data_IF_670595752254
#
_entry.id   IF_670595752254
#
_cell.length_a   1.000
_cell.length_b   1.000
_cell.length_c   1.000
_cell.angle_alpha   90.00
_cell.angle_beta   90.00
_cell.angle_gamma   90.00
#
_symmetry.space_group_name_H-M   'P 1'
#
loop_
_entity.id
_entity.type
_entity.pdbx_description
1 polymer ?
#
# COMPACT_ATOMS: atom_id res chain seq x y z
N UNK A 1 -17.22 9.47 -13.30
CA UNK A 1 -16.52 8.94 -12.22
C UNK A 1 -16.86 9.98 -11.35
N UNK A 2 -17.36 9.36 -9.98
CA UNK A 2 -17.26 9.71 -8.67
C UNK A 2 -16.21 11.44 -8.52
N UNK A 3 -16.09 12.31 -7.94
CA UNK A 3 -14.85 12.77 -7.57
C UNK A 3 -14.53 12.55 -6.61
N UNK A 4 -13.25 12.04 -7.35
CA UNK A 4 -12.43 11.36 -5.87
C UNK A 4 -12.00 12.36 -5.06
N UNK A 5 -11.62 12.25 -3.79
CA UNK A 5 -11.27 12.85 -2.82
C UNK A 5 -9.71 14.26 -3.10
N UNK A 6 -9.99 15.33 -2.94
CA UNK A 6 -8.74 16.08 -3.69
C UNK A 6 -7.95 16.66 -2.58
N UNK A 7 -8.63 16.59 -1.50
CA UNK A 7 -8.64 17.96 -0.54
C UNK A 7 -9.04 16.97 0.81
N UNK A 8 -8.07 17.64 2.19
CA UNK A 8 -8.08 17.11 3.06
C UNK A 8 -9.64 17.51 3.56
N UNK A 9 -10.38 18.14 3.18
CA UNK A 9 -11.96 18.52 3.82
C UNK A 9 -12.51 17.43 2.73
N UNK A 10 -12.11 17.11 1.58
CA UNK A 10 -13.18 16.33 0.81
C UNK A 10 -12.80 14.62 1.43
N UNK A 11 -12.04 14.15 2.10
CA UNK A 11 -11.63 13.34 2.62
C UNK A 11 -12.73 13.35 4.27
N UNK A 12 -12.38 14.40 5.03
CA UNK A 12 -13.36 14.07 6.68
C UNK A 12 -14.75 14.02 6.11
N UNK A 13 -14.87 14.60 4.53
CA UNK A 13 -16.53 14.51 4.29
C UNK A 13 -16.65 13.25 3.97
N UNK A 14 -15.89 12.54 2.99
CA UNK A 14 -16.26 11.21 2.49
C UNK A 14 -16.12 10.26 4.21
N UNK A 15 -14.97 10.30 4.71
CA UNK A 15 -15.29 9.47 6.20
C UNK A 15 -16.37 9.40 6.94
N UNK A 16 -16.87 11.24 7.44
CA UNK A 16 -18.34 11.38 7.83
C UNK A 16 -19.25 10.70 6.88
N UNK A 17 -19.42 10.65 5.32
CA UNK A 17 -20.57 10.31 4.61
C UNK A 17 -20.70 8.94 5.18
N UNK A 18 -19.58 8.12 5.06
CA UNK A 18 -19.26 6.70 4.73
C UNK A 18 -18.92 6.18 5.93
N UNK A 19 -19.45 6.88 7.56
CA UNK A 19 -19.17 6.35 8.80
C UNK A 19 -17.98 5.94 9.06
N UNK A 20 -16.99 6.25 8.49
CA UNK A 20 -15.67 5.65 8.58
C UNK A 20 -15.27 5.87 10.50
N UNK A 21 -14.83 4.70 10.94
CA UNK A 21 -14.29 4.63 12.40
C UNK A 21 -13.20 4.71 12.54
N UNK A 22 -11.97 4.44 12.00
CA UNK A 22 -10.64 3.92 11.06
C UNK A 22 -10.24 4.54 10.77
N UNK A 23 -8.91 4.82 10.44
CA UNK A 23 -8.24 5.27 9.15
C UNK A 23 -6.77 4.03 9.09
N UNK A 24 -6.61 3.96 7.64
CA UNK A 24 -5.44 3.31 7.42
C UNK A 24 -4.67 3.88 6.63
N UNK A 25 -2.95 4.11 7.22
CA UNK A 25 -2.57 4.91 6.65
C UNK A 25 -1.42 3.96 6.30
N UNK A 26 -1.47 4.16 4.47
CA UNK A 26 -0.72 2.97 3.67
C UNK A 26 0.91 3.92 3.13
N UNK A 27 2.13 3.23 2.95
CA UNK A 27 3.22 3.56 2.60
C UNK A 27 3.48 2.24 1.78
N UNK A 28 4.43 2.64 0.95
CA UNK A 28 5.26 1.51 0.04
C UNK A 28 6.76 1.05 0.77
N UNK A 29 7.44 0.29 0.92
CA UNK A 29 8.60 -0.02 1.45
C UNK A 29 9.49 -0.02 0.01
N UNK A 30 10.87 -0.02 0.25
CA UNK A 30 12.22 0.21 -0.65
C UNK A 30 11.88 -1.23 -2.04
N UNK A 31 11.27 -2.23 -1.09
CA UNK A 31 11.00 -3.67 -1.62
C UNK A 31 9.72 -3.57 -2.69
N UNK A 32 8.89 -2.65 -2.63
CA UNK A 32 7.70 -2.58 -3.02
C UNK A 32 6.47 -3.52 -1.91
N UNK A 33 6.85 -3.72 -0.74
CA UNK A 33 6.10 -4.03 0.23
C UNK A 33 4.74 -2.67 0.88
N UNK A 34 3.77 -3.13 0.47
CA UNK A 34 2.84 -2.24 1.53
C UNK A 34 2.80 -2.10 2.82
N UNK A 35 3.35 -1.45 3.99
CA UNK A 35 3.01 -1.42 5.03
C UNK A 35 2.35 -0.24 5.43
N UNK A 36 1.72 -0.30 6.57
CA UNK A 36 0.53 0.00 7.04
C UNK A 36 0.16 0.59 8.25
N UNK A 37 -0.26 1.47 8.95
CA UNK A 37 -0.92 1.66 10.26
C UNK A 37 -2.39 2.12 10.61
N UNK A 38 -3.15 1.67 11.81
CA UNK A 38 -4.75 2.19 11.84
C UNK A 38 -4.35 3.07 12.56
N UNK A 39 -5.12 4.14 12.60
CA UNK A 39 -5.68 5.37 13.78
C UNK A 39 -7.44 5.49 13.77
N UNK A 40 -7.84 6.03 15.02
CA UNK A 40 -9.06 6.69 14.80
C UNK A 40 -9.25 7.22 14.12
N UNK A 41 -10.19 7.16 13.69
CA UNK A 41 -10.60 8.27 12.27
C UNK A 41 -10.96 9.76 13.12
N UNK A 42 -10.67 10.04 14.12
CA UNK A 42 -10.77 10.93 15.26
C UNK A 42 -9.28 11.52 15.25
N UNK A 43 -8.26 10.76 14.64
CA UNK A 43 -7.08 11.90 14.58
C UNK A 43 -6.94 12.15 13.46
N UNK A 44 -7.67 12.18 12.51
CA UNK A 44 -7.35 12.27 10.62
C UNK A 44 -8.15 13.42 11.27
N UNK A 45 -7.47 14.79 11.47
CA UNK A 45 -7.63 16.30 11.07
C UNK A 45 -7.30 16.77 9.84
N UNK A 46 -7.93 17.82 9.81
CA UNK A 46 -6.88 18.53 8.42
C UNK A 46 -5.73 18.60 8.77
N UNK A 47 -4.90 19.19 9.46
CA UNK A 47 -3.64 19.57 10.03
C UNK A 47 -3.05 18.29 9.87
N UNK A 48 -3.01 16.84 9.91
CA UNK A 48 -2.34 15.72 9.88
C UNK A 48 -1.87 15.24 8.62
N UNK A 49 -2.35 16.59 7.52
CA UNK A 49 -2.40 16.38 5.93
C UNK A 49 -0.78 17.50 5.81
N UNK A 50 -0.61 18.26 6.80
CA UNK A 50 0.40 19.38 6.77
C UNK A 50 1.66 18.89 7.68
N UNK A 51 1.35 18.01 8.69
CA UNK A 51 1.71 17.68 9.64
C UNK A 51 2.25 16.44 9.53
N UNK A 52 1.77 15.09 8.88
CA UNK A 52 2.27 13.91 9.04
C UNK A 52 1.83 13.37 10.23
N UNK A 53 1.66 11.70 10.19
CA UNK A 53 1.42 10.79 11.16
C UNK A 53 3.16 10.48 11.36
N UNK A 54 3.32 10.25 12.72
CA UNK A 54 4.68 9.78 13.19
C UNK A 54 4.66 7.88 12.92
N UNK A 55 5.88 7.66 12.79
CA UNK A 55 5.82 6.46 12.40
C UNK A 55 7.35 5.90 12.90
N UNK A 56 7.86 4.77 13.46
CA UNK A 56 9.26 4.17 12.99
C UNK A 56 9.50 3.82 11.91
N UNK A 57 10.49 4.67 11.47
CA UNK A 57 10.82 3.74 10.13
C UNK A 57 12.68 2.94 10.29
N UNK A 58 12.75 2.99 11.54
CA UNK A 58 14.02 2.32 11.85
C UNK A 58 13.73 0.66 11.31
N UNK A 59 12.27 0.27 11.83
CA UNK A 59 11.27 -1.36 11.36
C UNK A 59 11.56 -1.30 9.83
N UNK A 60 11.69 -0.28 9.23
CA UNK A 60 11.64 -0.38 7.90
C UNK A 60 12.78 -0.97 7.08
N UNK A 61 12.25 -2.27 6.49
CA UNK A 61 13.59 -2.85 5.80
C UNK A 61 14.55 -1.63 4.78
N UNK A 62 16.12 -1.39 4.72
CA UNK A 62 17.09 -0.66 4.44
C UNK A 62 16.48 0.90 4.85
N UNK A 63 15.94 1.62 5.59
CA UNK A 63 15.39 2.93 6.01
C UNK A 63 16.24 2.92 7.11
N UNK A 64 15.77 3.93 8.01
CA UNK A 64 16.61 4.53 9.09
C UNK A 64 17.41 3.12 10.02
N UNK A 65 18.38 4.00 10.71
CA UNK A 65 18.83 3.29 11.69
C UNK A 65 18.30 3.83 13.22
N UNK A 66 18.35 3.32 14.29
CA UNK A 66 17.51 2.89 15.21
C UNK A 66 17.89 4.53 16.01
N UNK A 67 18.82 4.71 15.92
CA UNK A 67 19.14 6.12 16.69
C UNK A 67 18.70 7.64 15.47
N UNK A 68 18.24 7.16 14.39
CA UNK A 68 17.07 8.34 14.23
C UNK A 68 16.00 7.57 13.19
N UNK A 69 15.35 6.67 14.03
CA UNK A 69 14.08 5.96 13.47
C UNK A 69 12.86 6.71 13.06
N UNK A 70 12.51 8.24 13.59
CA UNK A 70 11.52 8.86 13.40
C UNK A 70 11.33 9.72 11.76
N UNK A 71 10.34 8.90 11.24
CA UNK A 71 9.83 9.66 9.90
C UNK A 71 8.63 9.86 10.20
N UNK A 72 7.95 10.90 9.12
CA UNK A 72 6.92 11.04 9.13
C UNK A 72 5.37 10.60 7.77
N UNK A 73 4.58 9.63 7.81
CA UNK A 73 3.51 9.52 6.79
C UNK A 73 3.01 10.80 6.69
N UNK A 74 3.38 11.07 5.20
CA UNK A 74 2.53 12.92 4.23
C UNK A 74 1.27 12.39 3.77
N UNK A 75 -0.01 12.37 4.50
CA UNK A 75 -0.94 11.25 3.94
C UNK A 75 -1.51 12.34 2.16
N UNK A 76 -2.14 11.52 1.53
CA UNK A 76 -2.26 12.02 0.01
C UNK A 76 -3.60 12.15 -0.01
N UNK A 77 -4.39 13.33 -0.28
CA UNK A 77 -6.07 12.88 0.22
C UNK A 77 -6.34 12.69 -1.28
N UNK A 78 -5.79 13.10 -2.35
CA UNK A 78 -6.57 11.95 -3.95
C UNK A 78 -6.53 10.51 -3.73
N UNK A 79 -5.33 9.73 -2.57
CA UNK A 79 -5.62 8.65 -2.54
C UNK A 79 -6.89 8.03 -1.68
N UNK A 80 -7.36 8.30 -1.09
CA UNK A 80 -8.52 8.48 0.28
C UNK A 80 -9.71 7.69 -0.83
N UNK A 81 -10.30 6.49 0.09
CA UNK A 81 -10.85 5.26 -0.21
C UNK A 81 -11.52 4.78 1.01
N UNK A 82 -12.88 4.06 1.05
CA UNK A 82 -12.93 3.30 1.77
C UNK A 82 -12.82 1.90 1.46
N UNK A 83 -12.07 1.12 2.55
CA UNK A 83 -11.37 0.06 2.70
C UNK A 83 -12.60 -1.14 2.36
N UNK A 84 -12.86 -2.25 1.11
CA UNK A 84 -13.97 -3.16 1.01
C UNK A 84 -13.86 -3.90 2.08
N UNK A 85 -12.85 -4.66 2.62
CA UNK A 85 -12.85 -6.11 3.26
C UNK A 85 -12.97 -5.92 4.65
N UNK A 86 -12.30 -4.32 5.03
CA UNK A 86 -12.56 -4.38 6.77
C UNK A 86 -14.00 -4.44 7.51
N UNK A 87 -14.05 -5.20 8.25
CA UNK A 87 -15.83 -5.02 8.82
C UNK A 87 -15.99 -3.78 9.99
N UNK A 88 -14.90 -3.41 10.39
CA UNK A 88 -15.13 -2.04 10.89
C UNK A 88 -14.87 -0.72 9.52
N UNK A 89 -15.99 0.06 9.28
CA UNK A 89 -15.68 0.39 8.44
C UNK A 89 -14.50 1.74 8.49
N UNK A 90 -13.08 1.27 7.83
CA UNK A 90 -11.77 2.02 7.75
C UNK A 90 -11.61 3.05 6.34
N UNK A 91 -11.43 3.86 6.06
CA UNK A 91 -11.05 4.91 5.22
C UNK A 91 -9.34 4.57 5.00
N UNK A 92 -8.95 3.98 3.94
CA UNK A 92 -7.89 3.88 3.38
C UNK A 92 -7.16 4.99 3.01
N UNK A 93 -5.71 5.99 3.34
CA UNK A 93 -5.05 6.77 2.36
C UNK A 93 -3.55 6.55 2.28
N UNK A 94 -2.84 6.74 1.34
CA UNK A 94 -1.41 6.67 0.95
C UNK A 94 -0.42 7.49 1.06
N UNK A 95 0.16 7.37 1.44
CA UNK A 95 1.27 8.66 1.97
C UNK A 95 2.58 8.70 1.30
N UNK A 96 3.55 9.18 1.33
CA UNK A 96 4.74 9.69 0.99
C UNK A 96 5.62 9.87 1.79
N UNK A 97 6.22 10.08 2.10
CA UNK A 97 7.26 9.82 3.51
C UNK A 97 8.36 10.86 3.83
N UNK A 98 8.32 11.23 4.69
CA UNK A 98 8.97 13.10 5.19
C UNK A 98 10.09 12.82 6.41
N UNK A 99 11.44 13.30 6.24
CA UNK A 99 11.93 13.82 7.48
C UNK A 99 11.52 14.48 8.73
N UNK A 100 11.80 13.77 9.80
CA UNK A 100 10.95 14.78 10.76
C UNK A 100 11.80 15.88 11.19
N UNK A 101 11.27 16.67 11.56
CA UNK A 101 11.94 18.24 11.55
C UNK A 101 11.89 18.96 10.08
N UNK A 102 12.83 18.54 9.33
CA UNK A 102 12.38 19.22 8.05
C UNK A 102 11.39 19.59 7.16
N UNK A 103 10.65 18.14 7.30
CA UNK A 103 9.76 17.44 6.54
C UNK A 103 10.27 17.11 4.97
N UNK A 104 11.48 17.38 4.57
CA UNK A 104 11.76 16.92 3.10
C UNK A 104 11.28 15.58 3.12
N UNK A 105 11.09 15.84 1.97
CA UNK A 105 10.68 14.15 0.83
C UNK A 105 12.18 13.24 1.19
N UNK A 106 12.17 12.15 1.98
CA UNK A 106 12.62 10.91 2.06
C UNK A 106 12.98 10.60 1.31
N UNK A 107 14.39 10.16 0.65
CA UNK A 107 15.07 9.62 -0.40
C UNK A 107 14.86 8.49 -0.61
N UNK A 108 14.29 7.55 0.23
CA UNK A 108 14.24 6.37 -0.06
C UNK A 108 12.68 5.88 -0.43
N UNK A 109 11.58 6.03 -0.40
CA UNK A 109 10.55 6.60 -0.37
C UNK A 109 9.82 6.30 -2.28
N UNK A 110 10.27 4.82 -2.54
CA UNK A 110 9.54 4.86 -3.41
C UNK A 110 8.54 5.85 -4.45
N UNK A 111 7.01 5.87 -3.79
CA UNK A 111 6.41 6.84 -4.41
C UNK A 111 6.80 8.27 -4.70
N UNK A 112 7.75 8.91 -3.20
CA UNK A 112 8.37 10.39 -3.73
C UNK A 112 9.29 10.27 -4.35
N UNK A 113 9.96 9.13 -4.92
CA UNK A 113 11.06 9.21 -6.32
C UNK A 113 10.08 9.14 -7.48
N UNK A 114 8.76 8.30 -7.42
CA UNK A 114 8.32 8.47 -8.50
C UNK A 114 7.16 10.18 -8.98
N UNK A 115 7.11 10.74 -7.45
CA UNK A 115 6.46 11.90 -7.80
C UNK A 115 7.56 13.03 -8.49
N UNK A 116 8.95 12.63 -8.16
CA UNK A 116 10.50 13.41 -8.45
C UNK A 116 10.38 13.10 -9.87
N UNK A 117 10.44 12.16 -10.50
CA UNK A 117 10.20 11.53 -11.69
C UNK A 117 8.93 12.28 -12.46
N UNK A 118 7.86 12.74 -12.20
CA UNK A 118 6.89 13.26 -12.94
C UNK A 118 7.13 14.66 -12.98
N UNK A 119 7.42 15.29 -11.95
CA UNK A 119 8.48 16.57 -11.68
C UNK A 119 9.76 16.82 -12.28
N UNK A 120 10.47 15.90 -12.86
CA UNK A 120 11.58 16.23 -13.09
C UNK A 120 11.26 16.12 -14.91
N UNK A 121 10.26 15.20 -15.42
CA UNK A 121 9.99 15.28 -16.62
C UNK A 121 9.34 15.98 -17.70
N UNK A 122 7.99 17.06 -16.50
CA UNK A 122 7.78 18.26 -16.51
C UNK A 122 8.93 19.27 -17.33
N UNK A 123 9.77 19.58 -16.11
CA UNK A 123 10.71 20.52 -15.98
C UNK A 123 11.97 20.19 -17.48
N UNK A 124 11.96 19.37 -17.91
CA UNK A 124 12.62 18.81 -19.30
C UNK A 124 12.07 19.78 -20.16
N UNK A 125 10.82 20.00 -20.19
CA UNK A 125 9.75 20.45 -21.47
C UNK A 125 9.43 19.99 -22.79
N UNK A 126 10.14 18.09 -22.19
CA UNK A 126 9.98 16.92 -23.04
C UNK A 126 8.18 16.65 -23.29
N UNK A 127 7.79 16.66 -22.66
CA UNK A 127 6.22 16.17 -22.16
C UNK A 127 5.65 16.59 -20.50
N UNK A 128 4.68 16.32 -20.51
CA UNK A 128 3.46 17.02 -19.85
C UNK A 128 3.26 15.87 -18.69
N UNK A 129 3.27 14.94 -18.87
CA UNK A 129 2.69 13.37 -18.60
C UNK A 129 3.22 11.98 -19.43
N UNK A 130 3.98 11.02 -18.28
CA UNK A 130 3.99 9.43 -18.99
C UNK A 130 2.67 8.63 -18.33
N UNK A 131 2.46 8.21 -19.19
CA UNK A 131 1.29 7.54 -19.01
C UNK A 131 1.66 5.74 -19.03
N UNK A 132 1.47 5.22 -17.93
CA UNK A 132 1.74 4.07 -17.81
C UNK A 132 0.65 2.71 -17.98
N UNK A 133 0.86 1.80 -18.59
CA UNK A 133 -0.64 0.66 -18.76
C UNK A 133 0.28 -0.69 -17.91
N UNK A 134 -0.16 -0.70 -16.76
CA UNK A 134 0.43 -2.33 -16.82
C UNK A 134 -0.71 -3.09 -16.87
N UNK A 135 0.17 -4.44 -16.82
CA UNK A 135 -0.62 -5.77 -16.44
C UNK A 135 0.12 -6.83 -16.06
N UNK A 136 -0.47 -6.74 -14.51
CA UNK A 136 -0.08 -7.53 -13.44
C UNK A 136 -1.07 -8.75 -13.56
N UNK A 137 -0.17 -9.73 -14.29
CA UNK A 137 -0.69 -11.16 -14.23
C UNK A 137 -0.12 -11.81 -12.74
N UNK A 138 -1.21 -12.43 -12.16
CA UNK A 138 -0.84 -13.54 -10.72
C UNK A 138 -1.90 -14.17 -10.79
N UNK A 139 -1.69 -15.55 -9.58
CA UNK A 139 -2.00 -16.78 -9.98
C UNK A 139 -2.97 -16.63 -8.94
N UNK A 140 -4.23 -17.56 -8.39
CA UNK A 140 -5.12 -17.60 -7.10
C UNK A 140 -4.70 -19.17 -6.94
N UNK A 141 -4.09 -19.35 -5.45
CA UNK A 141 -3.90 -21.09 -5.39
C UNK A 141 -4.78 -21.18 -4.03
N UNK A 142 -4.82 -22.65 -3.74
CA UNK A 142 -5.79 -22.74 -2.60
C UNK A 142 -4.98 -23.05 -1.45
N UNK A 143 -3.09 -23.14 -2.19
CA UNK A 143 -2.13 -23.90 -0.88
C UNK A 143 -1.23 -23.74 -0.88
N UNK A 144 -0.39 -22.75 -0.41
CA UNK A 144 1.12 -22.48 -0.25
C UNK A 144 2.00 -23.02 1.17
N UNK A 145 2.73 -23.89 0.87
CA UNK A 145 3.57 -24.48 2.05
C UNK A 145 4.61 -23.95 1.86
N UNK A 146 6.11 -24.15 2.44
CA UNK A 146 7.08 -23.81 2.21
C UNK A 146 8.06 -23.91 3.75
N UNK A 147 9.57 -24.18 4.11
CA UNK A 147 10.33 -24.66 4.97
C UNK A 147 11.74 -24.41 4.38
N UNK A 148 12.61 -23.75 5.04
CA UNK A 148 13.81 -24.16 5.38
C UNK A 148 14.99 -24.42 5.83
N UNK A 149 15.17 -25.07 6.49
CA UNK A 149 16.00 -26.21 7.23
C UNK A 149 17.41 -26.20 7.75
N UNK A 150 18.22 -26.47 8.32
CA UNK A 150 19.22 -26.94 8.67
C UNK A 150 19.56 -28.56 7.80
N UNK A 151 18.07 -29.15 7.88
CA UNK A 151 18.52 -30.72 7.24
C UNK A 151 17.52 -30.64 6.22
N UNK A 152 17.00 -29.66 5.35
CA UNK A 152 16.13 -29.51 3.89
C UNK A 152 15.55 -27.99 3.81
N UNK A 153 14.78 -28.36 2.78
CA UNK A 153 14.02 -27.34 2.25
C UNK A 153 13.24 -27.83 1.59
N UNK A 154 11.87 -27.17 1.13
CA UNK A 154 10.54 -27.42 0.29
C UNK A 154 9.89 -26.03 0.02
N UNK A 155 9.38 -26.45 -0.61
CA UNK A 155 7.98 -25.69 -1.73
C UNK A 155 6.80 -26.88 -1.93
N UNK A 156 5.58 -26.37 -2.02
CA UNK A 156 4.37 -26.90 -2.36
C UNK A 156 3.42 -26.14 -2.75
N UNK A 157 2.73 -26.05 -3.91
CA UNK A 157 1.74 -25.17 -4.23
C UNK A 157 0.78 -26.06 -4.53
N UNK A 158 -0.68 -25.97 -4.33
CA UNK A 158 -1.55 -26.55 -5.18
C UNK A 158 -2.89 -25.38 -5.37
N UNK A 159 -3.81 -25.91 -6.27
CA UNK A 159 -4.78 -25.50 -6.96
C UNK A 159 -5.69 -26.61 -7.15
N UNK A 160 -7.24 -26.37 -6.95
CA UNK A 160 -7.81 -27.37 -7.72
C UNK A 160 -7.87 -27.59 -8.99
N UNK A 161 -8.05 -26.41 -9.99
CA UNK A 161 -7.27 -25.97 -11.30
C UNK A 161 -6.13 -26.99 -12.11
N UNK A 162 -4.95 -27.49 -10.87
CA UNK A 162 -3.64 -27.33 -11.47
C UNK A 162 -3.69 -29.05 -11.88
N UNK A 163 -3.14 -28.88 -13.04
CA UNK A 163 -2.88 -30.58 -14.11
C UNK A 163 -2.63 -31.48 -13.04
N UNK A 164 -1.85 -31.12 -11.87
CA UNK A 164 -1.32 -32.03 -11.50
C UNK A 164 -2.44 -33.09 -10.38
N UNK A 165 -4.02 -32.66 -10.56
CA UNK A 165 -4.69 -32.75 -9.87
C UNK A 165 -6.20 -33.91 -10.59
N UNK A 166 -5.79 -33.69 -11.88
CA UNK A 166 -6.49 -34.49 -13.10
C UNK A 166 -7.33 -35.48 -12.03
N UNK A 167 -6.70 -36.17 -11.53
CA UNK A 167 -6.75 -37.74 -10.81
C UNK A 167 -7.62 -37.51 -9.27
N UNK A 168 -7.81 -36.23 -8.70
CA UNK A 168 -8.69 -35.77 -7.96
C UNK A 168 -10.22 -35.93 -7.62
N UNK A 169 -10.76 -36.46 -6.84
CA UNK A 169 -12.21 -36.93 -6.39
C UNK A 169 -12.55 -35.41 -6.50
N UNK A 170 -13.50 -35.21 -6.96
CA UNK A 170 -14.45 -33.57 -6.82
C UNK A 170 -15.27 -33.48 -6.72
N UNK A 171 -15.85 -34.26 -6.87
CA UNK A 171 -17.83 -34.47 -6.70
C UNK A 171 -18.07 -33.49 -7.72
N UNK A 172 -18.31 -33.21 -9.09
CA UNK A 172 -17.74 -34.22 -9.88
C UNK A 172 -16.59 -33.33 -10.27
N UNK A 173 -16.03 -35.08 -10.36
CA UNK A 173 -14.22 -34.16 -11.68
C UNK A 173 -14.97 -34.26 -13.20
N UNK A 174 -14.55 -33.01 -13.71
CA UNK A 174 -15.03 -33.05 -15.29
C UNK A 174 -14.29 -33.52 -16.14
N UNK A 175 -12.74 -33.81 -15.86
CA UNK A 175 -12.03 -34.58 -16.60
C UNK A 175 -10.96 -33.70 -17.26
N UNK A 176 -11.45 -32.25 -17.71
CA UNK A 176 -10.81 -31.15 -18.17
C UNK A 176 -9.88 -30.62 -17.23
N UNK A 177 -8.79 -30.57 -17.32
CA UNK A 177 -7.92 -29.34 -16.32
C UNK A 177 -6.09 -29.75 -17.17
#
# INVERSE_FOLDING_TARGET
>A
MANKPATPKDVLDLAKKTGAKMADIKFVDTFGTWQHFTVPISEVTEDVFTDGFGFDGSSIRGWKSIEASDMLAMADPATAFIDPFCAVPTLSLTCTIAETGTKEAYTRDPRGISQKGEKYLASTGLADAAVFGPEAEFFIFDNVQFDAKSNGTFYSIDSEEAVWNTGRDEMPNLGYK
#
